data_IF_112693954124
#
_entry.id   IF_112693954124
#
_cell.length_a   1.000
_cell.length_b   1.000
_cell.length_c   1.000
_cell.angle_alpha   90.00
_cell.angle_beta   90.00
_cell.angle_gamma   90.00
#
_symmetry.space_group_name_H-M   'P 1'
#
loop_
_entity.id
_entity.type
_entity.pdbx_description
1 polymer ?
#
# COMPACT_ATOMS: atom_id res chain seq x y z
N UNK A 1 9.68 17.97 -8.81
CA UNK A 1 8.84 17.63 -9.07
C UNK A 1 8.63 16.21 -8.69
N UNK A 2 7.12 16.23 -7.83
CA UNK A 2 7.27 14.88 -7.17
C UNK A 2 6.53 13.87 -7.70
N UNK A 3 7.19 12.54 -8.55
CA UNK A 3 6.11 12.11 -9.13
C UNK A 3 4.84 11.28 -8.32
N UNK A 4 3.82 11.28 -8.92
CA UNK A 4 2.94 10.52 -8.37
C UNK A 4 2.56 8.90 -9.28
N UNK A 5 3.49 8.42 -9.85
CA UNK A 5 3.58 7.50 -10.31
C UNK A 5 3.98 6.15 -9.16
N UNK A 6 3.53 4.87 -8.55
CA UNK A 6 4.49 3.85 -7.87
C UNK A 6 5.56 3.85 -8.90
N UNK A 7 6.66 3.42 -7.66
CA UNK A 7 7.79 2.78 -8.29
C UNK A 7 7.65 1.30 -8.91
N UNK A 8 8.59 0.92 -9.57
CA UNK A 8 9.06 -0.49 -10.19
C UNK A 8 9.32 -1.18 -9.22
N UNK A 9 7.96 -2.30 -8.08
CA UNK A 9 8.76 -3.09 -7.55
C UNK A 9 8.87 -4.17 -7.74
N UNK A 10 9.77 -4.74 -7.59
CA UNK A 10 10.53 -6.24 -8.56
C UNK A 10 9.94 -7.29 -7.17
N UNK A 11 10.13 -8.65 -7.89
CA UNK A 11 9.06 -9.67 -7.23
C UNK A 11 9.59 -10.15 -6.09
N UNK A 12 10.48 -9.97 -5.94
CA UNK A 12 11.20 -10.17 -4.38
C UNK A 12 10.31 -9.81 -3.08
N UNK A 13 10.33 -8.17 -3.63
CA UNK A 13 10.19 -7.26 -2.62
C UNK A 13 8.50 -7.54 -2.26
N UNK A 14 7.83 -7.90 -2.88
CA UNK A 14 6.35 -8.40 -3.28
C UNK A 14 6.03 -9.56 -2.78
N UNK A 15 7.03 -10.23 -2.87
CA UNK A 15 7.18 -11.73 -2.13
C UNK A 15 7.86 -11.23 -0.72
N UNK A 16 8.50 -10.73 -0.44
CA UNK A 16 8.74 -10.46 1.32
C UNK A 16 7.35 -9.43 1.92
N UNK A 17 6.71 -8.78 1.09
CA UNK A 17 5.78 -8.25 1.95
C UNK A 17 4.08 -9.09 2.23
N UNK A 18 4.14 -10.09 1.17
CA UNK A 18 3.14 -10.85 0.92
C UNK A 18 3.06 -12.09 1.66
N UNK A 19 4.71 -12.49 2.24
CA UNK A 19 5.02 -13.15 3.11
C UNK A 19 5.42 -12.54 4.95
N UNK A 20 4.99 -11.16 4.92
CA UNK A 20 5.10 -10.72 6.20
C UNK A 20 3.98 -11.13 7.33
N UNK A 21 4.64 -12.19 8.11
CA UNK A 21 3.23 -12.54 9.36
C UNK A 21 2.79 -11.16 10.12
N UNK A 22 3.84 -10.48 9.92
CA UNK A 22 3.39 -9.17 11.42
C UNK A 22 2.05 -8.12 10.27
N UNK A 23 1.72 -8.37 8.96
CA UNK A 23 1.12 -7.56 7.95
C UNK A 23 -0.35 -8.57 8.23
N UNK A 24 -1.53 -8.29 8.86
CA UNK A 24 -2.88 -8.85 7.96
C UNK A 24 -3.01 -8.93 6.61
N UNK A 25 -3.56 -10.15 6.40
CA UNK A 25 -4.03 -10.33 4.82
C UNK A 25 -4.38 -9.15 4.32
N UNK A 26 -5.23 -8.39 4.42
CA UNK A 26 -5.92 -7.20 4.58
C UNK A 26 -5.06 -6.48 3.73
N UNK A 27 -4.36 -5.93 5.49
CA UNK A 27 -3.03 -5.15 4.64
C UNK A 27 -2.05 -5.31 3.34
N UNK A 28 -1.89 -6.63 3.75
CA UNK A 28 -0.43 -7.05 2.32
C UNK A 28 -1.79 -6.85 1.02
N UNK A 29 -2.85 -7.00 1.11
CA UNK A 29 -3.70 -7.12 -0.32
C UNK A 29 -4.02 -5.36 -0.63
N UNK A 30 -4.24 -4.66 0.37
CA UNK A 30 -3.84 -3.37 0.19
C UNK A 30 -2.69 -2.61 -0.44
N UNK A 31 -1.80 -2.72 -0.14
CA UNK A 31 -0.09 -2.68 -0.33
C UNK A 31 -0.03 -2.96 -1.84
N UNK A 32 -0.57 -4.21 -1.76
CA UNK A 32 -0.58 -4.99 -3.32
C UNK A 32 -1.39 -4.72 -4.16
N UNK A 33 -2.18 -4.05 -3.75
CA UNK A 33 -3.16 -3.73 -4.66
C UNK A 33 -2.66 -2.12 -5.36
N UNK A 34 -1.98 -1.06 -4.49
CA UNK A 34 -1.26 -0.11 -4.56
C UNK A 34 -0.04 0.07 -5.56
N UNK A 35 0.33 -1.14 -5.41
CA UNK A 35 1.83 -1.48 -6.24
C UNK A 35 1.23 -1.33 -7.84
N UNK A 36 0.13 -2.48 -7.93
CA UNK A 36 -0.48 -2.26 -9.88
C UNK A 36 -1.22 -1.45 -9.99
N UNK A 37 -2.06 -0.36 -9.47
CA UNK A 37 -3.05 0.75 -9.26
C UNK A 37 -2.44 1.56 -10.31
N UNK A 38 -2.95 1.61 -11.59
CA UNK A 38 -3.21 2.46 -12.65
C UNK A 38 -3.58 4.02 -12.47
N UNK A 39 -4.61 4.42 -10.90
CA UNK A 39 -4.88 5.39 -10.82
C UNK A 39 -4.22 5.73 -9.41
N UNK A 40 -4.08 7.22 -8.69
CA UNK A 40 -3.90 6.95 -7.60
C UNK A 40 -5.21 6.79 -6.31
N UNK A 41 -5.12 6.09 -5.44
CA UNK A 41 -6.12 5.61 -4.75
C UNK A 41 -6.07 6.65 -3.40
N UNK A 42 -7.03 6.67 -2.60
CA UNK A 42 -7.44 6.83 -1.08
C UNK A 42 -8.30 6.29 -0.59
N UNK A 43 -8.49 6.57 0.57
CA UNK A 43 -9.12 5.12 1.43
C UNK A 43 -10.36 5.20 0.77
N UNK A 44 -11.05 5.77 0.27
CA UNK A 44 -12.47 4.94 -0.11
C UNK A 44 -12.15 4.65 -1.46
N UNK A 45 -11.59 4.97 -2.30
CA UNK A 45 -11.49 4.20 -3.62
C UNK A 45 -10.69 3.00 -3.35
N UNK A 46 -9.96 2.47 -2.27
CA UNK A 46 -9.54 1.58 -1.73
C UNK A 46 -10.24 0.37 -1.29
N UNK A 47 -11.12 1.33 -0.38
CA UNK A 47 -12.47 0.17 -0.11
C UNK A 47 -13.36 -0.26 -0.73
N UNK A 48 -14.01 0.72 -1.78
CA UNK A 48 -14.20 0.37 -3.06
C UNK A 48 -13.77 -1.00 -4.13
N UNK A 49 -12.74 -0.83 -4.25
CA UNK A 49 -11.77 -1.27 -5.36
C UNK A 49 -11.72 -2.96 -4.21
N UNK A 50 -11.43 -3.09 -3.17
CA UNK A 50 -10.69 -4.38 -3.01
C UNK A 50 -12.18 -4.68 -1.98
N UNK A 51 -13.32 -4.31 -2.42
CA UNK A 51 -14.74 -4.70 -1.59
C UNK A 51 -14.62 -4.54 0.24
N UNK A 52 -14.15 -4.07 0.87
CA UNK A 52 -13.72 -3.95 2.26
C UNK A 52 -14.44 -2.71 2.38
N UNK A 53 -14.93 -2.93 3.88
CA UNK A 53 -15.59 -1.47 4.93
C UNK A 53 -14.24 -0.63 4.86
N UNK A 54 -15.05 0.38 4.95
CA UNK A 54 -13.85 1.73 5.45
C UNK A 54 -12.98 1.55 6.62
N UNK A 55 -13.72 1.10 7.48
CA UNK A 55 -13.12 0.98 8.60
C UNK A 55 -11.99 -0.30 8.51
N UNK A 56 -12.07 -1.23 8.01
CA UNK A 56 -10.98 -2.29 7.75
C UNK A 56 -10.08 -1.55 7.00
N UNK A 57 -10.00 -0.71 5.71
CA UNK A 57 -8.86 0.37 5.01
C UNK A 57 -8.30 1.10 6.18
N UNK A 58 -8.97 1.70 7.07
CA UNK A 58 -8.55 2.99 7.86
C UNK A 58 -7.67 1.94 9.14
N UNK A 59 -8.17 0.80 9.48
CA UNK A 59 -7.15 -0.29 10.29
C UNK A 59 -6.06 -0.53 10.07
N UNK A 60 -5.52 -1.46 8.77
CA UNK A 60 -4.67 -1.37 8.10
C UNK A 60 -3.77 -0.86 7.50
N UNK A 61 -4.31 0.58 7.14
CA UNK A 61 -3.02 1.67 6.69
C UNK A 61 -1.84 1.68 7.71
N UNK A 62 -2.43 2.10 9.26
CA UNK A 62 -1.79 1.95 10.20
C UNK A 62 -0.32 1.33 10.05
N UNK A 63 -0.62 0.04 10.22
CA UNK A 63 0.57 -0.92 10.25
C UNK A 63 1.41 -0.71 8.86
N UNK A 64 0.62 -0.87 7.73
CA UNK A 64 1.93 -0.41 6.48
C UNK A 64 2.55 1.03 6.72
N UNK A 65 1.74 2.13 7.15
CA UNK A 65 2.69 3.20 7.43
C UNK A 65 3.79 3.27 8.39
N UNK A 66 3.56 2.33 9.22
CA UNK A 66 4.65 2.15 10.42
C UNK A 66 6.03 1.15 9.43
N UNK A 67 5.49 0.86 8.90
CA UNK A 67 6.63 -0.30 8.35
C UNK A 67 6.66 0.47 6.90
N UNK A 68 6.26 1.40 6.89
CA UNK A 68 6.67 2.56 5.28
C UNK A 68 6.71 2.32 4.08
N UNK A 69 5.67 1.08 4.31
CA UNK A 69 5.40 -0.02 2.94
C UNK A 69 4.46 1.13 2.41
N UNK A 70 4.08 2.06 2.51
CA UNK A 70 2.83 3.35 2.13
C UNK A 70 3.56 4.98 2.75
N UNK A 71 3.24 5.84 1.65
CA UNK A 71 3.23 7.17 2.08
C UNK A 71 2.06 7.96 1.96
N UNK A 72 1.19 8.59 2.35
CA UNK A 72 0.52 9.64 1.86
C UNK A 72 0.85 10.82 1.38
N UNK A 73 0.55 11.50 0.36
CA UNK A 73 1.04 12.74 -1.04
C UNK A 73 -0.52 13.11 -1.66
N UNK A 74 -0.61 14.59 -1.07
CA UNK A 74 -1.85 14.99 -2.04
C UNK A 74 -3.44 14.43 -1.25
N UNK A 75 -3.55 13.32 -0.76
CA UNK A 75 -4.97 13.06 -0.17
C UNK A 75 -4.91 11.46 -0.59
N UNK A 76 -4.06 10.91 -1.65
CA UNK A 76 -3.76 9.19 -2.06
C UNK A 76 -2.65 8.84 -1.17
N UNK A 77 -2.83 7.46 -1.48
CA UNK A 77 -2.17 6.59 -0.63
C UNK A 77 -1.07 6.34 -2.12
N UNK A 78 0.63 5.96 -1.94
CA UNK A 78 1.27 5.42 -2.38
C UNK A 78 1.85 4.72 -1.82
N UNK A 79 2.26 3.49 -2.70
CA UNK A 79 3.20 1.91 -2.19
C UNK A 79 4.96 2.54 -2.36
N UNK A 80 5.57 1.81 -1.89
CA UNK A 80 6.70 2.25 -1.01
C UNK A 80 7.75 1.12 -1.94
N UNK A 81 8.84 0.75 -1.72
CA UNK A 81 9.47 -0.64 -2.00
C UNK A 81 10.08 -0.37 -0.32
N UNK A 82 10.13 -2.01 0.11
CA UNK A 82 10.79 -1.86 1.14
C UNK A 82 12.54 -1.93 1.43
N UNK A 83 13.02 -2.02 -0.04
CA UNK A 83 14.34 -2.10 -0.19
C UNK A 83 14.87 -0.80 0.09
N UNK A 84 14.10 0.62 -0.09
CA UNK A 84 14.19 1.95 0.06
C UNK A 84 14.78 2.33 1.19
N UNK A 85 15.73 1.58 2.10
CA UNK A 85 16.30 2.46 3.09
C UNK A 85 17.32 3.93 2.96
N UNK A 86 16.31 4.76 3.14
CA UNK A 86 17.12 6.30 3.24
C UNK A 86 17.81 6.52 4.54
#
# INVERSE_FOLDING_TARGET
MTRLTPESVEAEEVREVLTDQELSAHARLIWAYLTVADRPQNSNSLAAELGFAASTVSKHIGPLREKRLIRRLNGVWIAESPAEEA
#
